data_IF_459344339078
#
_entry.id   IF_459344339078
#
_cell.length_a   1.000
_cell.length_b   1.000
_cell.length_c   1.000
_cell.angle_alpha   90.00
_cell.angle_beta   90.00
_cell.angle_gamma   90.00
#
_symmetry.space_group_name_H-M   'P 1'
#
loop_
_entity.id
_entity.type
_entity.pdbx_description
1 polymer ?
#
# COMPACT_ATOMS: atom_id res chain seq x y z
N UNK A 1 11.37 8.73 -16.71
CA UNK A 1 9.75 9.29 -16.45
C UNK A 1 9.60 9.17 -15.16
N UNK A 2 8.90 10.56 -14.51
CA UNK A 2 9.13 10.87 -13.12
C UNK A 2 7.72 9.76 -12.49
N UNK A 3 7.83 9.20 -11.48
CA UNK A 3 6.41 8.31 -10.86
C UNK A 3 5.83 9.47 -9.60
N UNK A 4 4.46 9.34 -10.09
CA UNK A 4 3.87 9.50 -8.69
C UNK A 4 3.47 8.08 -7.66
N UNK A 5 3.95 8.45 -6.65
CA UNK A 5 3.59 7.11 -5.74
C UNK A 5 2.23 7.85 -4.83
N UNK A 6 0.64 6.84 -5.16
CA UNK A 6 -0.45 7.52 -4.53
C UNK A 6 -0.69 6.44 -3.90
N UNK A 7 -0.54 6.39 -2.14
CA UNK A 7 -0.98 5.81 -0.79
C UNK A 7 -2.60 6.05 -0.52
N UNK A 8 -3.06 4.76 -1.10
CA UNK A 8 -4.79 5.12 -0.72
C UNK A 8 -5.05 4.57 0.46
N UNK A 9 -5.97 5.10 1.46
CA UNK A 9 -6.78 4.81 2.42
C UNK A 9 -7.43 3.49 3.31
N UNK A 10 -7.69 3.16 4.13
CA UNK A 10 -7.98 2.11 4.90
C UNK A 10 -8.95 1.26 4.48
N UNK A 11 -9.17 0.31 4.01
CA UNK A 11 -10.08 -0.61 3.63
C UNK A 11 -10.28 -0.60 1.34
N UNK A 12 -8.96 0.43 1.52
CA UNK A 12 -8.93 0.27 -0.38
C UNK A 12 -8.08 -0.56 -0.36
N UNK A 13 -8.42 -1.43 -1.52
CA UNK A 13 -7.42 -2.88 -2.00
C UNK A 13 -6.85 -1.81 -3.72
N UNK A 14 -5.84 -2.55 -4.03
CA UNK A 14 -5.44 -1.99 -5.33
C UNK A 14 -6.53 -1.98 -6.49
N UNK A 15 -7.65 -2.93 -6.45
CA UNK A 15 -9.11 -2.51 -7.60
C UNK A 15 -9.81 -1.25 -7.28
N UNK A 16 -9.89 -0.46 -5.85
CA UNK A 16 -10.66 0.64 -5.18
C UNK A 16 -9.63 1.40 -5.28
N UNK A 17 -8.65 1.54 -5.66
CA UNK A 17 -7.57 2.70 -5.75
C UNK A 17 -7.46 3.11 -7.23
N UNK A 18 -7.80 2.64 -8.26
CA UNK A 18 -7.72 3.23 -9.39
C UNK A 18 -8.23 4.81 -9.21
N UNK A 19 -7.58 5.55 -9.16
CA UNK A 19 -7.63 7.07 -9.15
C UNK A 19 -8.27 7.48 -9.89
N UNK A 20 -10.07 7.91 -10.06
CA UNK A 20 -10.77 8.07 -10.95
C UNK A 20 -10.79 9.33 -11.81
N UNK A 21 -9.94 8.93 -12.67
CA UNK A 21 -9.74 9.48 -13.77
C UNK A 21 -8.14 10.64 -13.84
N UNK A 22 -7.35 10.24 -13.13
CA UNK A 22 -5.89 10.80 -12.86
C UNK A 22 -5.04 10.39 -13.97
N UNK A 23 -5.66 8.96 -14.54
CA UNK A 23 -4.51 8.62 -15.81
C UNK A 23 -4.32 9.51 -17.19
N UNK A 24 -5.91 10.12 -17.56
CA UNK A 24 -5.62 11.11 -18.45
C UNK A 24 -4.42 12.60 -17.80
N UNK A 25 -5.01 12.96 -16.62
CA UNK A 25 -4.07 14.56 -16.51
C UNK A 25 -2.55 13.43 -15.99
N UNK A 26 -2.32 12.66 -15.40
CA UNK A 26 -0.88 12.12 -15.56
C UNK A 26 -0.39 11.82 -17.17
N UNK A 27 -1.07 11.46 -18.40
CA UNK A 27 -0.70 10.95 -19.47
C UNK A 27 -0.16 12.70 -20.10
N UNK A 28 -1.26 13.50 -19.36
CA UNK A 28 -0.57 14.85 -20.07
C UNK A 28 0.38 15.63 -19.68
N UNK A 29 0.71 15.24 -18.44
CA UNK A 29 1.89 15.68 -17.29
C UNK A 29 3.02 14.92 -17.84
N UNK A 30 3.00 13.57 -18.21
CA UNK A 30 4.47 12.57 -18.27
C UNK A 30 4.31 11.62 -17.29
N UNK A 31 3.53 11.82 -16.45
CA UNK A 31 3.47 10.76 -15.06
C UNK A 31 3.16 9.05 -15.23
N UNK A 32 4.36 8.77 -14.92
CA UNK A 32 4.06 7.15 -13.96
C UNK A 32 2.94 7.21 -12.80
N UNK A 33 1.91 6.48 -12.70
CA UNK A 33 1.42 6.01 -11.75
C UNK A 33 1.72 4.86 -11.31
N UNK A 34 2.21 4.80 -9.99
CA UNK A 34 2.25 3.92 -8.91
C UNK A 34 1.57 3.81 -7.80
N UNK A 35 0.69 2.74 -7.51
CA UNK A 35 -0.77 2.92 -6.58
C UNK A 35 -0.35 1.07 -5.70
N UNK A 36 0.74 1.07 -5.20
CA UNK A 36 0.64 -0.31 -4.00
C UNK A 36 -0.24 -0.37 -3.04
N UNK A 37 -0.53 -1.99 -2.80
CA UNK A 37 -1.55 -2.27 -2.01
C UNK A 37 -1.23 -1.71 -0.16
N UNK A 38 -2.37 -1.56 0.41
CA UNK A 38 -2.46 -0.78 1.87
C UNK A 38 -1.78 -1.77 2.71
N UNK A 39 -1.65 -2.71 2.76
CA UNK A 39 -0.92 -3.89 3.80
C UNK A 39 -0.77 -5.06 3.10
N UNK A 40 0.43 -6.01 4.04
CA UNK A 40 0.73 -7.44 3.06
C UNK A 40 -0.63 -8.68 2.98
N UNK A 41 -0.98 -9.11 2.42
CA UNK A 41 -2.06 -10.11 1.99
C UNK A 41 -1.63 -11.29 2.29
N UNK A 42 -2.49 -12.25 3.01
CA UNK A 42 -2.53 -13.80 3.35
C UNK A 42 -0.97 -14.01 4.16
N UNK A 43 -1.33 -13.33 4.74
CA UNK A 43 0.20 -13.43 5.73
C UNK A 43 -0.15 -14.61 6.71
N UNK A 44 -1.03 -15.12 7.40
CA UNK A 44 -1.84 -15.97 8.29
C UNK A 44 -1.68 -16.19 9.30
N UNK A 45 -1.67 -13.82 9.51
CA UNK A 45 -1.39 -14.29 11.31
C UNK A 45 -3.16 -14.45 12.10
N UNK A 46 -3.02 -14.60 12.68
CA UNK A 46 -4.32 -14.75 13.66
C UNK A 46 -5.01 -13.11 13.74
N UNK A 47 -6.25 -12.97 13.37
CA UNK A 47 -7.15 -11.98 13.46
C UNK A 47 -6.56 -10.79 12.39
N UNK A 48 -5.82 -11.19 11.44
CA UNK A 48 -5.58 -10.31 10.74
C UNK A 48 -6.61 -9.67 9.87
N UNK A 49 -7.41 -10.19 9.69
CA UNK A 49 -9.18 -9.44 9.37
C UNK A 49 -10.06 -9.32 9.71
N UNK A 50 -9.84 -9.29 11.07
CA UNK A 50 -10.74 -9.43 12.20
C UNK A 50 -11.27 -7.47 12.53
N UNK A 51 -10.59 -6.43 11.98
CA UNK A 51 -10.98 -5.86 12.24
C UNK A 51 -10.66 -4.58 10.99
N UNK A 52 -11.69 -3.94 10.31
CA UNK A 52 -11.36 -2.22 9.31
C UNK A 52 -10.23 -1.71 9.03
N UNK A 53 -10.00 -1.50 10.64
CA UNK A 53 -8.94 -0.19 11.12
C UNK A 53 -7.71 -0.64 11.58
N UNK A 54 -7.09 -2.32 11.46
CA UNK A 54 -6.45 -2.89 11.39
C UNK A 54 -5.98 -4.09 11.19
N UNK A 55 -4.90 -4.34 10.72
CA UNK A 55 -4.24 -5.69 9.95
C UNK A 55 -4.60 -5.43 8.81
N UNK A 56 -5.30 -6.03 7.91
CA UNK A 56 -5.30 -6.27 6.55
C UNK A 56 -6.10 -4.97 5.73
N UNK A 57 -5.57 -4.58 4.81
CA UNK A 57 -6.47 -3.04 4.61
C UNK A 57 -5.51 -1.82 5.13
N UNK A 58 -4.85 -2.22 6.62
CA UNK A 58 -4.63 -1.00 7.51
C UNK A 58 -3.18 -0.84 7.86
N UNK A 59 -2.54 -1.26 7.07
CA UNK A 59 -1.00 -1.30 6.96
C UNK A 59 -0.36 0.01 7.88
N UNK A 60 -0.83 0.76 7.48
CA UNK A 60 -0.58 2.06 8.28
C UNK A 60 0.84 2.83 7.35
N UNK A 61 1.32 1.99 6.63
CA UNK A 61 2.80 2.17 6.11
C UNK A 61 4.04 2.72 6.92
N UNK A 62 3.80 1.54 8.15
CA UNK A 62 4.75 1.32 9.09
C UNK A 62 5.64 0.30 9.27
N UNK A 63 7.13 -0.21 9.26
CA UNK A 63 7.45 -1.30 9.68
C UNK A 63 6.97 -1.60 11.16
N UNK A 64 6.18 -2.69 11.50
CA UNK A 64 5.74 -2.93 13.20
C UNK A 64 6.64 -4.00 13.75
N UNK A 65 7.19 -3.46 15.20
CA UNK A 65 7.77 -4.15 15.89
C UNK A 65 7.21 -5.23 16.51
N UNK A 66 6.12 -5.58 16.83
CA UNK A 66 5.48 -5.91 17.73
C UNK A 66 4.95 -7.34 17.28
N UNK A 67 5.11 -8.40 17.63
CA UNK A 67 4.65 -10.05 17.04
C UNK A 67 2.96 -9.87 17.54
N UNK A 68 2.55 -10.63 16.26
CA UNK A 68 2.86 -11.04 15.13
C UNK A 68 3.30 -10.77 13.92
N UNK A 69 2.97 -9.20 14.36
CA UNK A 69 2.84 -8.58 13.07
C UNK A 69 4.10 -8.09 12.42
N UNK A 70 5.22 -7.91 12.87
CA UNK A 70 6.74 -7.14 12.81
C UNK A 70 7.34 -8.80 11.46
N UNK A 71 6.69 -9.57 11.41
CA UNK A 71 7.41 -10.60 10.33
C UNK A 71 6.36 -10.19 9.14
N UNK A 72 5.47 -9.60 8.81
CA UNK A 72 5.27 -9.07 7.50
C UNK A 72 4.73 -7.75 7.25
N UNK A 73 4.07 -6.46 8.20
CA UNK A 73 3.47 -5.40 8.53
C UNK A 73 4.53 -4.61 8.35
N UNK A 74 5.59 -4.62 7.06
CA UNK A 74 6.58 -3.75 6.82
C UNK A 74 6.73 -2.77 5.72
N UNK A 75 5.49 -2.47 5.82
CA UNK A 75 5.09 -1.27 5.00
C UNK A 75 5.97 -0.05 4.23
N UNK A 76 6.94 0.58 5.34
CA UNK A 76 7.46 1.49 5.45
C UNK A 76 8.63 0.89 4.52
N UNK A 77 9.51 -0.29 4.81
CA UNK A 77 10.69 -1.09 4.04
C UNK A 77 10.10 -1.57 2.63
N UNK A 78 8.94 -2.10 2.49
CA UNK A 78 8.36 -2.64 1.16
C UNK A 78 8.66 -1.10 0.67
N UNK A 79 7.64 0.28 1.00
CA UNK A 79 8.21 1.19 -0.31
C UNK A 79 9.07 1.94 -0.46
N UNK A 80 10.10 2.29 0.69
CA UNK A 80 10.85 3.18 0.72
C UNK A 80 12.66 1.80 0.14
N UNK A 81 12.04 0.87 0.13
CA UNK A 81 13.73 -0.11 -0.18
C UNK A 81 13.57 -0.76 -1.20
N UNK A 82 12.10 -1.45 -1.48
CA UNK A 82 11.87 -2.54 -2.51
C UNK A 82 10.97 -1.69 -3.58
N UNK A 83 9.77 -1.28 -3.90
CA UNK A 83 9.39 -0.60 -4.21
C UNK A 83 9.48 1.09 -5.00
N UNK A 84 10.26 1.78 -4.10
CA UNK A 84 10.93 2.79 -4.86
C UNK A 84 12.15 2.84 -5.65
N UNK A 85 12.78 1.78 -5.56
CA UNK A 85 13.95 1.55 -6.02
C UNK A 85 14.12 1.85 -7.50
N UNK A 86 12.44 2.46 -8.25
CA UNK A 86 12.81 2.93 -9.70
C UNK A 86 13.97 4.10 -10.01
#
# INVERSE_FOLDING_TARGET
MPALLYLAGLTCTEETAPSSGAQRLAAELGLALVMPDTSPRGAGVDGEADAWDFGVGAGFYLDATEQPWAGHWRMESYLMQELCPL
#
